data_IF_222684222204
#
_entry.id   IF_222684222204
#
_cell.length_a   1.000
_cell.length_b   1.000
_cell.length_c   1.000
_cell.angle_alpha   90.00
_cell.angle_beta   90.00
_cell.angle_gamma   90.00
#
_symmetry.space_group_name_H-M   'P 1'
#
loop_
_entity.id
_entity.type
_entity.pdbx_description
1 polymer ?
#
# COMPACT_ATOMS: atom_id res chain seq x y z
N UNK A 1 -2.71 -11.68 12.44
CA UNK A 1 -3.74 -11.73 12.19
C UNK A 1 -4.76 -12.33 10.47
N UNK A 2 -4.17 -11.56 9.76
CA UNK A 2 -4.37 -11.83 8.11
C UNK A 2 -3.59 -13.07 7.88
N UNK A 3 -2.36 -13.58 8.41
CA UNK A 3 -1.68 -14.98 8.18
C UNK A 3 -2.86 -15.98 8.56
N UNK A 4 -3.61 -15.75 9.66
CA UNK A 4 -4.11 -16.87 10.45
C UNK A 4 -5.58 -17.09 9.41
N UNK A 5 -5.67 -15.58 9.03
CA UNK A 5 -7.41 -15.62 8.13
C UNK A 5 -6.92 -16.01 6.30
N UNK A 6 -5.50 -16.44 5.84
CA UNK A 6 -5.13 -17.10 5.05
C UNK A 6 -5.33 -18.57 5.48
N UNK A 7 -4.61 -18.79 6.74
CA UNK A 7 -4.64 -20.43 7.05
C UNK A 7 -6.00 -20.82 6.94
N UNK A 8 -6.59 -20.28 7.43
CA UNK A 8 -8.47 -20.34 7.74
C UNK A 8 -8.79 -20.75 6.51
N UNK A 9 -9.05 -19.58 5.03
CA UNK A 9 -8.97 -19.97 3.89
C UNK A 9 -8.39 -20.95 3.15
N UNK A 10 -6.95 -20.87 3.07
CA UNK A 10 -7.02 -22.26 2.95
C UNK A 10 -7.52 -23.63 2.97
N UNK A 11 -7.72 -23.52 3.98
CA UNK A 11 -8.29 -25.10 4.97
C UNK A 11 -9.49 -24.93 4.27
N UNK A 12 -10.55 -23.97 3.98
CA UNK A 12 -11.41 -23.77 3.73
C UNK A 12 -11.13 -24.46 1.98
N UNK A 13 -10.96 -23.72 1.62
CA UNK A 13 -9.97 -24.24 -0.12
C UNK A 13 -9.65 -26.05 0.01
N UNK A 14 -9.13 -26.03 0.75
CA UNK A 14 -8.97 -27.35 0.59
C UNK A 14 -10.08 -28.68 1.15
N UNK A 15 -10.93 -28.29 1.69
CA UNK A 15 -12.07 -29.14 2.25
C UNK A 15 -13.09 -28.70 1.13
N UNK A 16 -13.71 -27.75 0.46
CA UNK A 16 -14.06 -27.75 -1.01
C UNK A 16 -13.33 -28.70 -2.18
N UNK A 17 -12.34 -28.64 -2.04
CA UNK A 17 -11.96 -29.41 -3.50
C UNK A 17 -12.01 -30.61 -2.94
N UNK A 18 -11.92 -31.48 -1.76
CA UNK A 18 -11.91 -32.20 -1.62
C UNK A 18 -13.12 -33.15 -2.12
N UNK A 19 -14.46 -32.22 -1.64
CA UNK A 19 -15.61 -32.29 -1.94
C UNK A 19 -16.31 -32.44 -3.21
N UNK A 20 -15.11 -32.05 -4.27
CA UNK A 20 -15.39 -31.51 -5.47
C UNK A 20 -14.77 -32.80 -6.20
N UNK A 21 -13.53 -33.48 -5.56
CA UNK A 21 -13.22 -34.71 -6.11
C UNK A 21 -13.70 -35.55 -5.60
N UNK A 22 -14.50 -35.70 -4.30
CA UNK A 22 -15.16 -36.86 -3.76
C UNK A 22 -16.76 -37.33 -4.57
N UNK A 23 -17.51 -36.13 -5.68
CA UNK A 23 -18.27 -36.18 -6.06
C UNK A 23 -17.89 -36.60 -7.64
N UNK A 24 -18.31 -37.79 -8.17
CA UNK A 24 -18.64 -38.31 -9.40
C UNK A 24 -20.05 -37.77 -10.02
N UNK A 25 -19.16 -37.12 -11.56
CA UNK A 25 -20.37 -36.88 -12.36
C UNK A 25 -21.09 -37.73 -13.39
N UNK A 26 -22.58 -37.52 -12.88
CA UNK A 26 -23.56 -38.99 -13.00
C UNK A 26 -23.83 -38.83 -14.51
N UNK A 27 -22.82 -39.12 -15.30
CA UNK A 27 -22.43 -38.83 -17.02
C UNK A 27 -24.03 -39.59 -17.13
N UNK A 28 -23.93 -41.28 -17.37
CA UNK A 28 -25.10 -41.95 -17.43
C UNK A 28 -26.50 -40.77 -17.57
N UNK A 29 -26.75 -40.08 -16.64
CA UNK A 29 -27.64 -39.24 -16.70
C UNK A 29 -27.91 -38.09 -18.10
N UNK A 30 -26.88 -37.57 -18.48
CA UNK A 30 -26.87 -36.56 -19.70
C UNK A 30 -26.37 -37.00 -20.51
N UNK A 31 -26.70 -38.54 -21.10
CA UNK A 31 -26.38 -38.98 -22.42
C UNK A 31 -27.83 -38.72 -22.90
N UNK A 32 -27.92 -38.56 -23.88
CA UNK A 32 -28.94 -38.02 -25.05
C UNK A 32 -29.56 -39.82 -25.18
N UNK A 33 -30.79 -40.01 -25.45
CA UNK A 33 -31.35 -41.10 -25.49
C UNK A 33 -31.13 -42.24 -26.34
N UNK A 34 -30.58 -41.59 -27.96
CA UNK A 34 -29.98 -41.79 -28.68
C UNK A 34 -28.21 -42.21 -28.58
N UNK A 35 -27.36 -42.84 -28.12
CA UNK A 35 -25.84 -43.36 -28.05
C UNK A 35 -25.92 -43.93 -29.29
N UNK A 36 -24.54 -43.14 -30.19
CA UNK A 36 -23.70 -43.25 -31.12
C UNK A 36 -22.96 -45.28 -30.47
N UNK A 37 -23.73 -46.54 -31.24
CA UNK A 37 -22.98 -47.60 -31.44
C UNK A 37 -21.63 -47.89 -31.16
N UNK A 38 -20.56 -47.76 -30.37
CA UNK A 38 -19.41 -47.71 -30.06
C UNK A 38 -18.85 -47.59 -29.01
N UNK A 39 -18.05 -49.12 -28.47
CA UNK A 39 -17.15 -49.27 -27.55
C UNK A 39 -17.08 -49.39 -26.55
N UNK A 40 -17.06 -50.30 -25.75
CA UNK A 40 -17.09 -51.05 -24.35
C UNK A 40 -15.85 -50.73 -23.43
N UNK A 41 -15.67 -49.40 -23.13
CA UNK A 41 -14.43 -49.14 -22.36
C UNK A 41 -15.40 -48.52 -21.01
N UNK A 42 -15.42 -48.85 -20.08
CA UNK A 42 -16.09 -47.84 -18.79
C UNK A 42 -15.39 -46.23 -18.92
N UNK A 43 -15.76 -45.25 -19.06
CA UNK A 43 -15.15 -43.51 -19.25
C UNK A 43 -14.12 -43.82 -17.59
N UNK A 44 -13.14 -43.26 -17.85
CA UNK A 44 -12.56 -43.00 -16.35
C UNK A 44 -13.89 -42.00 -15.60
N UNK A 45 -13.69 -42.40 -14.23
CA UNK A 45 -14.42 -41.63 -13.02
C UNK A 45 -13.71 -40.22 -13.15
N UNK A 46 -15.07 -39.31 -13.72
CA UNK A 46 -15.54 -37.85 -14.23
C UNK A 46 -15.93 -37.00 -12.85
N UNK A 47 -14.62 -36.35 -12.16
CA UNK A 47 -15.64 -35.51 -10.95
C UNK A 47 -15.50 -34.43 -11.04
N UNK A 48 -16.62 -33.81 -10.47
CA UNK A 48 -16.86 -32.54 -10.05
C UNK A 48 -15.24 -31.51 -10.27
N UNK A 49 -14.59 -31.84 -9.84
CA UNK A 49 -13.26 -31.02 -9.52
C UNK A 49 -12.38 -31.14 -11.04
N UNK A 50 -12.88 -32.21 -12.14
CA UNK A 50 -12.16 -32.00 -13.47
C UNK A 50 -12.89 -30.56 -14.38
N UNK A 51 -14.05 -30.15 -13.60
CA UNK A 51 -14.73 -28.81 -14.25
C UNK A 51 -13.95 -27.53 -13.68
N UNK A 52 -12.83 -27.72 -13.09
CA UNK A 52 -12.34 -26.34 -12.07
C UNK A 52 -10.89 -26.20 -12.26
N UNK A 53 -10.64 -24.51 -12.68
CA UNK A 53 -9.35 -24.15 -13.14
C UNK A 53 -8.58 -24.22 -11.59
N UNK A 54 -7.92 -25.50 -11.23
CA UNK A 54 -6.77 -25.43 -10.65
C UNK A 54 -5.49 -24.55 -10.53
N UNK A 55 -5.27 -24.15 -11.70
CA UNK A 55 -4.17 -23.52 -11.59
C UNK A 55 -4.84 -21.55 -11.30
N UNK A 56 -5.90 -21.41 -11.79
CA UNK A 56 -6.42 -20.29 -10.76
C UNK A 56 -6.25 -20.14 -9.00
N UNK A 57 -6.71 -21.53 -8.62
CA UNK A 57 -6.44 -21.51 -7.38
C UNK A 57 -4.88 -21.41 -6.52
N UNK A 58 -4.24 -22.12 -7.47
CA UNK A 58 -3.00 -22.28 -7.50
C UNK A 58 -2.05 -20.67 -7.40
N UNK A 59 -2.52 -20.15 -8.34
CA UNK A 59 -1.96 -18.62 -8.59
C UNK A 59 -2.63 -17.34 -7.76
N UNK A 60 -3.89 -17.60 -7.12
CA UNK A 60 -4.13 -16.84 -5.79
C UNK A 60 -3.42 -17.12 -4.90
N UNK A 61 -3.24 -18.84 -4.05
CA UNK A 61 -2.65 -19.05 -3.23
C UNK A 61 -1.08 -18.75 -3.16
N UNK A 62 -0.51 -18.67 -4.37
CA UNK A 62 1.31 -18.10 -4.55
C UNK A 62 0.81 -16.62 -4.44
N UNK A 63 -0.23 -15.54 -4.72
CA UNK A 63 -0.30 -14.30 -4.65
C UNK A 63 -0.25 -14.21 -3.37
N UNK A 64 -1.33 -14.72 -2.65
CA UNK A 64 -1.55 -14.33 -0.83
C UNK A 64 -0.04 -14.52 0.00
N UNK A 65 0.71 -15.50 -0.35
CA UNK A 65 1.71 -16.11 0.47
C UNK A 65 2.91 -15.05 0.02
N UNK A 66 3.14 -14.94 -1.54
CA UNK A 66 4.13 -13.84 -1.47
C UNK A 66 4.00 -12.15 -0.90
N UNK A 67 2.26 -11.70 -0.90
CA UNK A 67 2.12 -10.63 -0.49
C UNK A 67 2.82 -10.61 1.52
N UNK A 68 2.20 -11.75 1.98
CA UNK A 68 2.68 -12.15 3.42
C UNK A 68 4.20 -12.00 3.50
N UNK A 69 5.08 -12.91 2.59
CA UNK A 69 6.23 -13.11 3.12
C UNK A 69 6.94 -11.51 2.56
N UNK A 70 6.33 -10.56 1.89
CA UNK A 70 6.72 -9.22 2.09
C UNK A 70 6.30 -8.36 2.54
N UNK A 71 5.36 -8.66 3.79
CA UNK A 71 4.87 -7.87 4.81
C UNK A 71 5.81 -8.14 5.84
N UNK A 72 6.10 -9.44 5.53
CA UNK A 72 6.93 -9.69 7.05
C UNK A 72 9.01 -9.39 6.85
N UNK A 73 8.98 -9.04 5.77
CA UNK A 73 10.29 -8.74 5.16
C UNK A 73 10.18 -6.93 5.22
N UNK A 74 8.89 -6.38 5.10
CA UNK A 74 9.05 -4.76 5.22
C UNK A 74 9.50 -4.91 6.81
N UNK A 75 8.60 -5.56 7.84
CA UNK A 75 8.50 -5.07 9.26
C UNK A 75 10.11 -5.53 9.87
N UNK A 76 10.31 -6.51 9.32
CA UNK A 76 12.37 -7.13 9.45
C UNK A 76 13.45 -5.68 9.14
N UNK A 77 12.92 -5.59 7.83
CA UNK A 77 13.55 -4.29 7.48
C UNK A 77 13.72 -3.18 8.39
N UNK A 78 12.66 -2.83 8.60
CA UNK A 78 12.30 -1.66 9.45
C UNK A 78 12.64 -1.63 10.90
N UNK A 79 12.61 -2.63 11.87
CA UNK A 79 13.24 -2.84 12.94
C UNK A 79 14.41 -2.99 12.78
N UNK A 80 15.35 -3.33 12.06
CA UNK A 80 17.17 -3.31 12.02
C UNK A 80 17.10 -1.90 11.41
N UNK A 81 16.57 -1.34 10.67
CA UNK A 81 16.88 0.02 10.16
C UNK A 81 16.79 0.92 11.56
N UNK A 82 15.96 0.54 12.67
CA UNK A 82 15.61 1.33 13.54
C UNK A 82 16.31 1.26 14.62
N UNK A 83 16.92 0.02 14.55
CA UNK A 83 17.98 -0.96 15.66
C UNK A 83 19.06 -0.01 15.22
N UNK A 84 19.65 0.36 13.72
CA UNK A 84 21.16 0.93 13.44
C UNK A 84 20.94 2.39 13.70
N UNK A 85 19.66 2.91 13.50
CA UNK A 85 19.76 4.45 13.40
C UNK A 85 19.81 4.87 14.80
N UNK A 86 19.20 4.10 15.92
CA UNK A 86 19.42 4.25 17.61
C UNK A 86 20.53 4.08 17.75
N UNK A 87 21.24 2.97 17.21
CA UNK A 87 23.07 2.97 17.16
C UNK A 87 23.78 3.95 16.69
N UNK A 88 23.22 4.42 15.53
CA UNK A 88 24.10 5.73 15.14
C UNK A 88 24.30 7.19 15.67
N UNK A 89 22.64 7.14 16.37
CA UNK A 89 22.24 8.16 17.57
C UNK A 89 22.96 8.11 18.94
N UNK A 90 23.46 6.84 19.59
CA UNK A 90 23.97 6.53 20.65
C UNK A 90 25.27 6.97 20.59
N UNK A 91 26.29 6.69 19.60
CA UNK A 91 27.68 6.57 18.96
C UNK A 91 28.02 8.08 18.75
N UNK A 92 26.85 9.34 18.86
CA UNK A 92 27.20 10.58 18.23
C UNK A 92 27.56 10.89 20.40
N UNK A 93 28.83 11.52 20.32
CA UNK A 93 29.45 12.04 21.32
C UNK A 93 29.00 13.21 21.64
N UNK A 94 27.68 13.54 22.40
CA UNK A 94 27.23 15.00 23.04
C UNK A 94 28.21 15.51 24.38
N UNK A 95 28.95 16.71 24.30
CA UNK A 95 29.63 16.98 24.91
C UNK A 95 28.54 17.80 25.85
N UNK A 96 28.16 16.93 26.97
CA UNK A 96 27.16 17.70 28.13
C UNK A 96 28.45 18.75 29.06
N UNK A 97 28.07 20.05 29.04
CA UNK A 97 28.66 20.83 29.77
C UNK A 97 28.33 20.31 31.38
N UNK A 98 29.22 19.76 32.10
CA UNK A 98 28.60 19.25 33.63
C UNK A 98 28.84 21.07 34.26
N UNK A 99 29.38 21.76 34.26
CA UNK A 99 29.33 23.49 35.34
C UNK A 99 29.85 24.11 34.34
N UNK A 100 28.55 25.06 33.81
CA UNK A 100 28.63 26.10 32.97
C UNK A 100 28.97 27.16 34.08
N UNK A 101 30.41 26.79 33.87
CA UNK A 101 31.05 28.24 34.62
C UNK A 101 31.38 29.72 33.65
N UNK A 102 30.35 29.73 33.09
CA UNK A 102 30.30 31.34 32.39
C UNK A 102 28.55 31.63 32.25
N UNK A 103 28.65 32.39 32.85
CA UNK A 103 27.76 33.28 33.29
C UNK A 103 27.56 34.55 32.51
N UNK A 104 26.34 34.75 32.80
CA UNK A 104 25.81 36.34 31.63
C UNK A 104 26.20 37.54 32.84
N UNK A 105 26.07 37.65 33.40
CA UNK A 105 26.38 38.69 34.55
C UNK A 105 27.93 38.74 34.63
N UNK A 106 29.01 37.40 34.40
CA UNK A 106 30.61 37.33 34.44
C UNK A 106 30.96 38.19 33.07
N UNK A 107 30.13 38.02 31.86
CA UNK A 107 30.38 38.53 30.29
C UNK A 107 30.40 40.32 30.95
N UNK A 108 28.92 40.30 31.34
CA UNK A 108 28.75 42.00 31.56
C UNK A 108 30.08 42.07 32.29
N UNK A 109 30.46 41.66 33.45
CA UNK A 109 31.63 41.96 34.25
C UNK A 109 32.86 42.50 33.38
N UNK A 110 32.88 41.64 32.62
CA UNK A 110 34.55 41.59 31.94
C UNK A 110 34.02 42.66 30.71
N UNK A 111 32.73 43.39 30.62
CA UNK A 111 32.67 44.47 29.59
C UNK A 111 33.00 45.86 30.36
N UNK A 112 32.62 46.21 31.81
CA UNK A 112 32.68 46.60 32.21
C UNK A 112 34.45 46.95 32.75
N UNK A 113 35.11 45.80 32.72
CA UNK A 113 36.52 45.91 33.09
C UNK A 113 37.08 46.67 32.01
N UNK A 114 36.95 45.90 30.92
CA UNK A 114 37.55 46.27 29.62
C UNK A 114 37.36 47.99 29.20
N UNK A 115 36.01 48.51 29.38
CA UNK A 115 35.83 50.15 29.33
C UNK A 115 36.58 50.92 30.58
N UNK A 116 36.69 50.47 31.79
CA UNK A 116 37.67 50.93 32.62
C UNK A 116 39.19 50.97 32.33
N UNK A 117 39.71 49.30 31.78
CA UNK A 117 40.60 49.52 31.56
C UNK A 117 41.14 50.52 30.14
N UNK A 118 40.01 50.56 29.25
CA UNK A 118 40.23 51.76 28.30
C UNK A 118 40.59 53.38 28.83
N UNK A 119 39.42 53.26 29.47
CA UNK A 119 39.42 55.09 30.38
C UNK A 119 41.12 55.25 31.24
N UNK A 120 41.44 53.86 32.01
CA UNK A 120 42.84 54.41 32.72
C UNK A 120 43.61 54.41 31.75
N UNK A 121 43.65 53.88 30.56
CA UNK A 121 44.93 54.10 29.28
C UNK A 121 44.71 55.68 28.57
N UNK A 122 43.22 55.93 28.25
CA UNK A 122 43.37 56.92 28.19
C UNK A 122 43.69 58.12 29.22
N UNK A 123 43.37 58.05 30.51
CA UNK A 123 44.22 58.77 31.53
C UNK A 123 45.50 59.14 31.56
N UNK A 124 46.41 57.59 31.15
CA UNK A 124 47.84 57.54 30.98
C UNK A 124 48.45 58.40 30.03
N UNK A 125 47.66 58.41 28.82
CA UNK A 125 48.02 59.06 27.60
C UNK A 125 47.71 60.69 27.91
N UNK A 126 47.31 60.76 28.60
CA UNK A 126 46.71 62.40 29.03
C UNK A 126 47.94 63.09 29.67
N UNK A 127 48.06 62.28 30.87
CA UNK A 127 49.44 62.70 31.86
C UNK A 127 50.77 62.69 31.19
N UNK A 128 51.07 61.81 30.08
CA UNK A 128 51.91 61.59 29.60
C UNK A 128 52.27 62.67 28.58
N UNK A 129 50.75 63.40 27.59
CA UNK A 129 50.82 64.28 27.17
C UNK A 129 50.88 65.94 27.63
N UNK A 130 50.77 65.73 28.84
CA UNK A 130 51.27 66.80 29.81
C UNK A 130 52.73 67.32 29.94
N UNK A 131 53.42 65.97 30.84
CA UNK A 131 54.69 65.70 31.07
C UNK A 131 55.70 66.20 29.99
N UNK A 132 55.49 65.85 28.60
CA UNK A 132 55.78 66.10 27.48
C UNK A 132 55.45 67.77 27.16
N UNK A 133 55.04 67.99 27.43
CA UNK A 133 54.45 69.89 27.42
C UNK A 133 54.92 70.31 27.76
N UNK A 134 55.40 69.68 29.30
CA UNK A 134 56.23 70.85 30.35
C UNK A 134 57.83 70.81 29.85
N UNK A 135 58.21 69.19 29.32
CA UNK A 135 59.34 69.07 28.88
C UNK A 135 59.76 69.78 27.76
N UNK A 136 58.79 70.49 26.78
CA UNK A 136 58.85 71.33 25.59
C UNK A 136 58.96 72.67 26.44
N UNK A 137 57.99 73.41 27.20
CA UNK A 137 58.32 74.53 27.97
C UNK A 137 59.58 74.57 28.44
N UNK A 138 59.85 73.40 28.77
CA UNK A 138 61.48 74.01 30.03
C UNK A 138 62.66 74.11 28.73
N UNK A 139 62.45 73.29 27.40
CA UNK A 139 63.23 73.27 26.84
C UNK A 139 62.94 74.83 25.52
N UNK A 140 62.31 75.26 25.36
CA UNK A 140 62.07 76.28 24.94
C UNK A 140 62.81 77.73 25.77
N UNK A 141 62.01 78.02 27.00
CA UNK A 141 62.80 78.62 28.35
C UNK A 141 64.54 78.82 28.30
N UNK A 142 64.70 77.42 28.62
CA UNK A 142 66.13 77.32 28.40
C UNK A 142 67.02 78.65 27.15
N UNK A 143 66.48 78.00 26.07
CA UNK A 143 66.65 78.49 24.71
C UNK A 143 66.34 79.56 24.77
N UNK A 144 65.52 80.41 25.14
CA UNK A 144 65.15 81.67 25.25
C UNK A 144 65.94 82.55 25.96
N UNK A 145 66.40 82.03 27.56
CA UNK A 145 67.56 82.30 28.29
C UNK A 145 68.98 82.39 27.64
N UNK A 146 69.64 81.71 26.72
CA UNK A 146 70.55 81.45 26.27
C UNK A 146 70.66 82.21 24.80
N UNK A 147 69.37 82.64 24.12
CA UNK A 147 69.33 83.69 23.41
C UNK A 147 69.55 85.39 23.72
N UNK A 148 68.41 85.50 24.69
CA UNK A 148 67.77 87.36 25.24
C UNK A 148 68.53 87.32 26.52
N UNK A 149 69.53 86.65 27.11
CA UNK A 149 70.73 87.53 28.25
C UNK A 149 69.71 87.50 29.21
N UNK A 150 69.19 86.75 29.92
CA UNK A 150 68.67 86.27 30.61
C UNK A 150 67.88 86.94 32.04
N UNK A 151 66.67 87.21 31.67
CA UNK A 151 65.67 87.43 32.76
C UNK A 151 64.41 86.60 32.34
N UNK A 152 64.24 85.43 33.32
CA UNK A 152 62.72 84.50 33.40
C UNK A 152 61.92 85.49 34.29
N UNK A 153 60.74 85.40 33.97
CA UNK A 153 59.54 86.28 34.45
C UNK A 153 59.67 85.70 35.55
N UNK A 154 59.41 86.21 36.83
CA UNK A 154 58.81 85.42 37.98
C UNK A 154 57.85 84.85 37.86
N UNK A 155 56.73 84.79 37.59
CA UNK A 155 55.69 83.96 36.92
C UNK A 155 55.73 82.66 36.16
N UNK A 156 56.71 82.66 35.24
CA UNK A 156 57.25 82.11 34.39
C UNK A 156 58.20 80.94 35.40
N UNK A 157 59.26 81.54 36.18
CA UNK A 157 59.83 80.49 37.46
C UNK A 157 58.78 79.97 37.94
N UNK A 158 57.95 80.25 38.53
CA UNK A 158 56.90 80.13 39.75
C UNK A 158 56.14 78.30 38.98
N UNK A 159 55.68 78.81 38.03
CA UNK A 159 54.95 77.64 37.43
C UNK A 159 56.16 76.95 36.78
N UNK A 160 57.14 76.86 36.26
CA UNK A 160 58.10 75.91 36.52
C UNK A 160 58.88 75.25 37.42
N UNK A 161 59.00 75.64 38.32
CA UNK A 161 59.13 75.07 39.42
C UNK A 161 58.04 74.36 40.39
N UNK A 162 56.33 74.70 40.41
CA UNK A 162 55.56 74.00 40.77
C UNK A 162 55.53 72.98 39.49
N UNK A 163 55.40 73.19 38.74
CA UNK A 163 55.03 71.68 37.68
C UNK A 163 56.46 70.82 38.08
N UNK A 164 57.49 71.47 38.22
CA UNK A 164 58.47 70.45 38.28
C UNK A 164 58.10 69.80 39.69
N UNK A 165 57.79 70.11 40.66
CA UNK A 165 57.89 69.58 41.75
C UNK A 165 56.45 69.03 42.44
N UNK A 166 55.35 68.69 40.78
CA UNK A 166 54.20 67.77 40.76
C UNK A 166 54.50 66.31 39.85
N UNK A 167 55.47 66.77 38.95
CA UNK A 167 56.55 65.46 38.45
C UNK A 167 56.52 64.25 39.61
N UNK A 168 57.32 63.93 40.16
CA UNK A 168 57.37 63.15 41.11
C UNK A 168 56.11 62.25 41.60
N UNK A 169 54.85 63.32 41.86
CA UNK A 169 53.92 62.82 42.31
C UNK A 169 52.84 61.83 40.95
N UNK A 170 52.78 62.78 39.49
CA UNK A 170 52.16 62.25 38.30
C UNK A 170 53.00 61.33 37.78
N UNK A 171 53.91 60.76 38.04
CA UNK A 171 54.88 59.75 37.73
C UNK A 171 54.49 58.82 38.92
N UNK A 172 54.74 58.69 40.31
CA UNK A 172 53.79 57.90 41.32
C UNK A 172 52.50 57.51 40.18
N UNK A 173 51.47 58.39 40.21
CA UNK A 173 50.21 58.10 39.74
C UNK A 173 49.91 56.96 38.66
N UNK A 174 51.06 57.63 37.65
CA UNK A 174 50.81 56.87 36.04
C UNK A 174 51.48 55.60 36.63
N UNK A 175 52.81 55.29 37.39
CA UNK A 175 52.77 54.01 38.11
C UNK A 175 52.18 52.96 38.54
N UNK A 176 51.12 53.53 39.50
CA UNK A 176 50.21 52.89 40.27
C UNK A 176 48.78 52.01 38.62
N UNK A 177 49.00 53.36 38.12
CA UNK A 177 47.05 53.32 36.77
C UNK A 177 48.21 52.08 36.09
N UNK A 178 49.36 52.34 35.38
CA UNK A 178 49.82 51.23 34.55
C UNK A 178 49.98 49.78 34.77
N UNK A 179 49.79 49.92 36.66
CA UNK A 179 50.42 48.38 37.61
C UNK A 179 48.54 47.69 37.55
N UNK A 180 47.71 48.85 37.40
CA UNK A 180 46.11 48.51 37.88
C UNK A 180 46.17 47.95 36.40
N UNK A 181 46.44 48.59 35.20
CA UNK A 181 45.87 48.45 33.70
C UNK A 181 46.67 46.95 33.41
N UNK A 182 47.81 46.76 34.07
CA UNK A 182 48.46 45.09 33.15
C UNK A 182 47.36 44.37 34.25
N UNK A 183 46.95 44.34 35.62
CA UNK A 183 46.23 43.27 36.24
C UNK A 183 44.96 43.17 35.88
N UNK A 184 44.24 44.29 35.43
CA UNK A 184 43.21 44.11 34.39
C UNK A 184 43.36 43.16 33.54
N UNK A 185 44.26 43.79 32.15
CA UNK A 185 44.22 42.96 31.23
C UNK A 185 44.46 41.32 31.22
N UNK A 186 45.31 40.72 32.53
CA UNK A 186 45.73 39.75 33.02
C UNK A 186 44.51 39.07 33.39
N UNK A 187 43.63 39.89 33.95
CA UNK A 187 41.93 39.06 34.15
C UNK A 187 40.96 38.98 33.42
N UNK A 188 41.23 40.03 32.16
CA UNK A 188 40.74 39.53 31.00
C UNK A 188 40.91 38.49 29.98
N UNK A 189 42.42 38.87 30.08
CA UNK A 189 42.94 37.64 29.45
C UNK A 189 41.96 36.11 29.84
N UNK A 190 42.18 36.06 31.45
CA UNK A 190 42.32 34.31 31.59
C UNK A 190 40.40 34.36 31.59
N UNK A 191 40.09 35.10 31.53
CA UNK A 191 38.38 35.21 31.62
C UNK A 191 38.26 34.62 30.14
N UNK A 192 39.01 35.65 29.17
CA UNK A 192 38.87 35.18 27.67
C UNK A 192 38.92 33.63 27.31
N UNK A 193 40.07 33.52 27.99
CA UNK A 193 40.67 31.98 27.65
C UNK A 193 39.60 30.87 27.94
N UNK A 194 39.03 31.09 28.82
CA UNK A 194 37.99 30.36 29.45
C UNK A 194 36.76 30.45 28.37
N UNK A 195 36.16 31.65 28.28
CA UNK A 195 34.90 32.01 27.84
C UNK A 195 35.49 31.28 26.13
N UNK A 196 36.54 30.95 25.59
CA UNK A 196 36.53 30.59 24.38
C UNK A 196 36.52 29.38 24.26
N UNK A 197 36.56 28.65 25.45
CA UNK A 197 36.93 27.54 25.93
C UNK A 197 35.56 26.71 25.72
N UNK A 198 34.39 27.36 26.96
CA UNK A 198 33.41 27.03 26.63
C UNK A 198 32.57 27.57 25.17
N UNK A 199 32.47 28.12 24.56
CA UNK A 199 31.98 28.34 23.47
C UNK A 199 32.47 27.28 22.34
N UNK A 200 33.83 27.30 22.41
CA UNK A 200 33.79 25.94 21.32
C UNK A 200 33.11 24.43 21.99
N UNK A 201 33.36 24.07 23.68
CA UNK A 201 32.39 22.98 23.53
C UNK A 201 30.59 23.13 22.97
N UNK A 202 30.25 24.39 23.38
CA UNK A 202 28.90 24.56 22.59
C UNK A 202 28.77 24.63 21.28
N UNK A 203 30.05 24.89 21.08
CA UNK A 203 29.83 24.67 19.22
C UNK A 203 30.26 23.39 18.88
N UNK A 204 30.82 22.53 19.35
CA UNK A 204 30.41 21.44 19.24
C UNK A 204 29.25 20.67 19.93
N UNK A 205 28.75 20.57 20.83
CA UNK A 205 27.41 20.35 21.53
C UNK A 205 26.15 20.47 20.16
N UNK A 206 26.29 22.09 20.05
CA UNK A 206 25.47 21.88 18.65
C UNK A 206 25.49 21.25 17.15
N UNK A 207 26.60 20.74 17.04
CA UNK A 207 27.02 20.33 15.78
C UNK A 207 26.55 19.15 15.91
N UNK A 208 27.14 18.23 17.35
CA UNK A 208 26.24 16.95 17.82
C UNK A 208 24.83 17.29 17.29
N UNK A 209 24.40 17.86 17.95
CA UNK A 209 22.79 18.00 17.64
C UNK A 209 21.65 17.86 16.33
N UNK A 210 22.84 19.02 16.00
CA UNK A 210 22.53 19.24 14.10
C UNK A 210 22.85 17.43 13.12
N UNK A 211 23.62 16.84 13.74
CA UNK A 211 23.75 15.69 13.40
C UNK A 211 22.88 14.45 14.02
N UNK A 212 22.50 14.72 15.16
CA UNK A 212 20.97 13.75 15.92
C UNK A 212 20.28 14.19 14.90
N UNK A 213 19.97 15.26 14.63
CA UNK A 213 18.30 15.81 13.86
C UNK A 213 18.41 15.47 12.17
N UNK A 214 20.18 15.51 11.60
CA UNK A 214 19.62 14.39 10.35
C UNK A 214 19.78 13.19 10.26
N UNK A 215 20.03 12.36 11.09
CA UNK A 215 19.96 11.01 11.00
C UNK A 215 18.86 10.87 11.47
N UNK A 216 17.99 11.68 12.56
CA UNK A 216 16.22 11.58 12.88
C UNK A 216 15.61 12.01 11.78
N UNK A 217 16.04 12.90 10.65
CA UNK A 217 15.17 13.18 9.49
C UNK A 217 15.32 12.36 8.18
N UNK A 218 16.52 11.45 8.12
CA UNK A 218 16.36 10.53 7.26
C UNK A 218 15.87 9.11 7.79
N UNK A 219 15.77 8.90 8.96
CA UNK A 219 15.25 7.67 9.67
C UNK A 219 13.07 8.06 9.09
N UNK A 220 12.79 9.04 9.53
CA UNK A 220 11.67 9.59 9.29
C UNK A 220 11.13 9.18 8.06
N UNK A 221 11.94 10.07 6.84
CA UNK A 221 11.65 9.68 5.24
C UNK A 221 11.72 8.23 5.13
N UNK A 222 12.73 7.53 5.51
CA UNK A 222 12.43 5.75 5.48
C UNK A 222 11.42 5.37 6.13
N UNK A 223 10.64 5.79 7.23
CA UNK A 223 9.93 5.00 7.65
C UNK A 223 7.99 5.35 7.17
N UNK A 224 8.72 6.77 6.51
CA UNK A 224 7.07 7.22 5.64
C UNK A 224 7.37 6.56 4.50
N UNK A 225 8.37 6.17 3.95
CA UNK A 225 8.23 5.57 2.56
C UNK A 225 7.46 3.90 2.74
N UNK A 226 8.10 3.37 4.01
CA UNK A 226 8.04 1.53 4.07
C UNK A 226 6.49 1.88 4.91
N UNK A 227 5.83 2.76 5.58
CA UNK A 227 4.52 2.43 5.69
C UNK A 227 3.43 2.85 4.47
N UNK A 228 4.58 3.36 3.49
CA UNK A 228 3.35 3.85 2.04
C UNK A 228 3.18 2.50 1.66
N UNK A 229 4.45 1.57 1.61
CA UNK A 229 4.58 0.31 0.88
C UNK A 229 3.97 -1.15 1.68
N UNK A 230 3.82 -0.58 3.29
CA UNK A 230 2.91 -1.58 4.32
C UNK A 230 1.93 -1.40 3.66
N UNK A 231 1.28 0.03 3.81
CA UNK A 231 -0.19 0.38 3.37
C UNK A 231 -0.85 -0.67 2.01
N UNK A 232 0.15 -0.43 1.18
CA UNK A 232 -0.24 -0.42 -0.81
C UNK A 232 -0.38 -2.87 -0.56
N UNK A 233 0.86 -2.98 0.23
CA UNK A 233 0.35 -4.28 0.54
C UNK A 233 -0.46 -5.07 1.42
N UNK A 234 -0.15 -4.44 2.44
CA UNK A 234 -1.49 -4.78 3.30
C UNK A 234 -3.14 -4.76 2.29
N UNK A 235 -3.63 -3.78 1.25
CA UNK A 235 -4.31 -3.42 0.69
C UNK A 235 -4.49 -5.13 -0.39
N UNK A 236 -3.50 -4.89 -0.57
CA UNK A 236 -3.46 -6.29 -1.40
C UNK A 236 -3.35 -7.56 -1.24
N UNK A 237 -3.42 -7.76 0.00
CA UNK A 237 -3.61 -8.77 0.89
C UNK A 237 -4.75 -9.21 1.16
N UNK A 238 -5.28 -8.31 1.39
CA UNK A 238 -7.00 -8.04 1.96
C UNK A 238 -7.80 -8.43 0.29
N UNK A 239 -7.20 -7.77 -0.81
CA UNK A 239 -8.20 -8.00 -1.76
C UNK A 239 -7.91 -9.55 -2.38
N UNK A 240 -6.40 -9.81 -1.76
CA UNK A 240 -6.32 -11.28 -2.61
C UNK A 240 -7.24 -12.32 -1.40
N UNK A 241 -6.93 -12.03 -0.55
CA UNK A 241 -7.94 -12.70 0.73
C UNK A 241 -9.34 -13.08 0.33
N UNK A 242 -9.73 -11.50 -0.40
CA UNK A 242 -11.50 -11.23 -0.75
C UNK A 242 -11.77 -12.62 -1.59
N UNK A 243 -10.84 -11.94 -2.63
CA UNK A 243 -10.80 -13.46 -4.06
C UNK A 243 -10.33 -14.47 -3.77
N UNK A 244 -9.67 -15.24 -2.89
CA UNK A 244 -10.23 -16.23 -2.26
C UNK A 244 -11.15 -17.16 -1.28
N UNK A 245 -11.66 -16.24 -0.85
CA UNK A 245 -13.11 -16.18 0.03
C UNK A 245 -14.16 -15.93 -1.02
N UNK A 246 -13.80 -15.63 -2.33
CA UNK A 246 -14.97 -15.47 -3.50
C UNK A 246 -14.96 -16.74 -3.94
N UNK A 247 -13.84 -17.31 -4.35
CA UNK A 247 -13.68 -19.08 -5.01
C UNK A 247 -14.55 -19.92 -4.21
N UNK A 248 -13.70 -20.18 -2.84
CA UNK A 248 -14.32 -20.78 -1.75
C UNK A 248 -15.77 -20.81 -2.19
N UNK A 249 -16.74 -19.70 -1.89
CA UNK A 249 -17.87 -19.52 -2.16
C UNK A 249 -18.59 -19.47 -3.21
N UNK A 250 -18.14 -19.30 -4.41
CA UNK A 250 -18.40 -20.25 -5.35
C UNK A 250 -18.16 -21.40 -5.84
N UNK A 251 -17.49 -22.00 -5.45
CA UNK A 251 -17.12 -23.70 -5.57
C UNK A 251 -18.03 -24.34 -4.48
N UNK A 252 -18.58 -23.46 -3.57
CA UNK A 252 -19.69 -24.28 -2.46
C UNK A 252 -20.76 -24.35 -3.62
N UNK A 253 -21.32 -22.94 -4.51
CA UNK A 253 -22.32 -22.93 -5.14
C UNK A 253 -22.72 -23.52 -6.59
N UNK A 254 -20.88 -23.57 -6.97
CA UNK A 254 -20.95 -24.57 -8.07
C UNK A 254 -21.44 -26.30 -7.85
N UNK A 255 -21.03 -26.72 -6.67
CA UNK A 255 -21.53 -28.02 -5.62
C UNK A 255 -22.79 -27.95 -5.72
N UNK A 256 -23.38 -27.18 -5.19
CA UNK A 256 -24.98 -27.07 -4.65
C UNK A 256 -25.59 -26.96 -6.34
N UNK A 257 -25.33 -26.23 -6.91
CA UNK A 257 -26.07 -25.92 -8.25
C UNK A 257 -25.72 -27.42 -9.16
N UNK A 258 -24.79 -28.38 -9.07
CA UNK A 258 -24.75 -29.55 -9.62
C UNK A 258 -25.97 -30.46 -9.16
N UNK A 259 -26.81 -30.41 -7.64
CA UNK A 259 -27.27 -31.69 -7.41
C UNK A 259 -28.98 -31.05 -7.67
N UNK A 260 -29.03 -29.73 -7.96
CA UNK A 260 -30.39 -29.03 -8.74
C UNK A 260 -30.30 -29.59 -10.20
N UNK A 261 -29.40 -29.46 -10.63
CA UNK A 261 -28.61 -30.10 -12.24
C UNK A 261 -29.09 -31.67 -12.68
N UNK A 262 -28.88 -32.15 -11.68
CA UNK A 262 -29.50 -33.81 -11.29
C UNK A 262 -30.72 -33.88 -11.16
N UNK A 263 -31.48 -33.08 -10.37
CA UNK A 263 -33.23 -33.20 -10.29
C UNK A 263 -33.70 -32.32 -11.28
N UNK A 264 -33.26 -31.62 -12.07
CA UNK A 264 -33.88 -30.65 -13.28
C UNK A 264 -34.01 -31.99 -14.35
N UNK A 265 -32.84 -32.84 -14.49
CA UNK A 265 -32.92 -33.87 -15.74
C UNK A 265 -33.52 -34.74 -15.42
N UNK A 266 -33.45 -35.29 -14.17
CA UNK A 266 -34.49 -36.23 -13.70
C UNK A 266 -36.13 -35.68 -14.43
N UNK A 267 -36.29 -34.54 -13.74
CA UNK A 267 -37.76 -34.04 -14.43
C UNK A 267 -38.03 -33.56 -15.75
N UNK A 268 -37.16 -33.41 -16.54
CA UNK A 268 -36.95 -33.57 -17.70
C UNK A 268 -37.47 -34.80 -18.62
N UNK A 269 -36.55 -35.84 -18.24
CA UNK A 269 -36.58 -37.13 -18.61
C UNK A 269 -38.58 -37.83 -17.90
N UNK A 270 -38.87 -37.30 -16.99
CA UNK A 270 -40.18 -37.93 -16.79
C UNK A 270 -40.97 -37.09 -17.77
N UNK A 271 -40.77 -35.90 -17.69
CA UNK A 271 -41.66 -34.53 -18.46
C UNK A 271 -42.04 -35.30 -20.11
N UNK A 272 -40.65 -36.09 -20.54
CA UNK A 272 -40.89 -36.82 -21.94
C UNK A 272 -41.18 -38.23 -21.66
N UNK A 273 -41.07 -38.94 -20.82
CA UNK A 273 -41.93 -39.99 -20.53
C UNK A 273 -43.24 -40.46 -20.95
N UNK A 274 -43.70 -39.48 -19.98
CA UNK A 274 -45.49 -38.91 -19.99
C UNK A 274 -45.68 -38.13 -21.00
N UNK A 275 -44.84 -37.66 -22.03
CA UNK A 275 -45.49 -37.27 -23.29
C UNK A 275 -45.03 -38.03 -24.52
N UNK A 276 -44.48 -39.52 -24.14
CA UNK A 276 -44.00 -40.30 -24.97
C UNK A 276 -45.67 -40.90 -24.92
N UNK A 277 -45.69 -41.39 -23.81
CA UNK A 277 -46.89 -42.58 -23.38
C UNK A 277 -48.20 -41.53 -23.91
N UNK A 278 -48.53 -40.35 -23.44
CA UNK A 278 -49.81 -39.45 -24.32
C UNK A 278 -49.72 -39.88 -25.95
N UNK A 279 -48.93 -40.09 -26.51
CA UNK A 279 -48.27 -40.29 -27.69
C UNK A 279 -48.79 -41.41 -28.31
N UNK A 280 -48.35 -42.43 -27.28
CA UNK A 280 -48.64 -43.70 -27.76
C UNK A 280 -49.91 -44.35 -27.25
N UNK A 281 -50.92 -43.78 -26.22
CA UNK A 281 -52.07 -43.67 -26.11
C UNK A 281 -52.85 -43.37 -27.14
N UNK A 282 -52.53 -41.67 -27.63
CA UNK A 282 -53.14 -41.47 -28.79
C UNK A 282 -52.71 -42.63 -30.39
N UNK A 283 -51.74 -42.83 -30.58
CA UNK A 283 -51.54 -44.07 -31.68
C UNK A 283 -52.54 -45.22 -31.59
N UNK A 284 -52.76 -45.90 -30.48
CA UNK A 284 -53.54 -46.58 -30.10
C UNK A 284 -55.05 -46.82 -30.30
N UNK A 285 -55.11 -44.98 -29.74
CA UNK A 285 -56.50 -44.82 -30.15
C UNK A 285 -56.91 -44.42 -31.23
N UNK A 286 -55.90 -43.99 -32.75
CA UNK A 286 -56.10 -43.70 -34.13
C UNK A 286 -56.24 -45.41 -34.53
N UNK A 287 -55.83 -45.61 -34.46
CA UNK A 287 -55.61 -47.28 -34.59
C UNK A 287 -56.95 -48.25 -34.96
N UNK A 288 -57.49 -48.55 -33.10
CA UNK A 288 -57.95 -48.65 -32.81
C UNK A 288 -59.77 -48.43 -33.93
N UNK A 289 -59.91 -46.95 -34.07
CA UNK A 289 -60.88 -46.48 -34.64
C UNK A 289 -60.71 -46.44 -36.05
N UNK A 290 -59.74 -46.97 -36.98
CA UNK A 290 -59.60 -46.92 -38.31
C UNK A 290 -59.71 -48.55 -38.51
N UNK A 291 -59.74 -49.58 -37.35
CA UNK A 291 -59.79 -50.94 -37.20
C UNK A 291 -61.39 -50.73 -37.73
N UNK A 292 -62.11 -49.82 -36.57
CA UNK A 292 -64.08 -49.78 -36.67
C UNK A 292 -64.13 -49.21 -37.77
N UNK A 293 -63.91 -48.49 -38.15
CA UNK A 293 -64.21 -48.16 -39.63
C UNK A 293 -64.08 -48.82 -40.85
N UNK A 294 -62.68 -49.93 -40.61
CA UNK A 294 -62.38 -50.75 -41.70
C UNK A 294 -63.87 -51.49 -41.60
N UNK A 295 -64.06 -52.26 -40.29
CA UNK A 295 -65.07 -53.03 -39.81
C UNK A 295 -66.46 -53.51 -40.50
N UNK A 296 -66.26 -51.73 -40.31
CA UNK A 296 -67.62 -50.60 -40.54
C UNK A 296 -68.29 -50.80 -42.02
N UNK A 297 -66.87 -50.24 -42.89
CA UNK A 297 -67.40 -50.22 -44.09
C UNK A 297 -67.06 -51.94 -45.07
N UNK A 298 -66.92 -52.82 -44.21
CA UNK A 298 -66.55 -54.17 -45.29
C UNK A 298 -67.98 -54.61 -44.71
N UNK A 299 -68.46 -54.42 -43.36
CA UNK A 299 -69.94 -54.51 -43.22
C UNK A 299 -70.83 -54.22 -44.12
N UNK A 300 -71.02 -53.11 -44.49
CA UNK A 300 -71.48 -52.44 -45.36
C UNK A 300 -72.00 -52.89 -46.71
N UNK A 301 -70.35 -53.13 -47.51
CA UNK A 301 -70.00 -53.35 -48.37
C UNK A 301 -70.50 -54.87 -48.72
N UNK A 302 -70.39 -55.54 -48.01
CA UNK A 302 -71.17 -57.13 -47.67
C UNK A 302 -72.45 -57.32 -47.91
N UNK A 303 -72.96 -56.18 -47.15
CA UNK A 303 -74.99 -56.18 -47.02
C UNK A 303 -75.17 -54.91 -47.93
N UNK A 304 -74.56 -54.50 -48.50
CA UNK A 304 -75.49 -53.16 -49.39
C UNK A 304 -74.92 -53.52 -50.66
N UNK A 305 -73.76 -53.64 -50.68
CA UNK A 305 -72.60 -53.83 -52.17
C UNK A 305 -73.14 -54.30 -53.35
N UNK A 306 -74.07 -55.68 -53.38
CA UNK A 306 -74.78 -56.71 -54.40
C UNK A 306 -75.66 -55.84 -54.60
N UNK A 307 -76.63 -54.52 -54.24
CA UNK A 307 -77.50 -54.20 -54.60
C UNK A 307 -77.02 -52.47 -55.23
N UNK A 308 -75.73 -52.04 -55.14
CA UNK A 308 -75.13 -50.96 -55.41
C UNK A 308 -74.68 -51.04 -56.96
N UNK A 309 -75.00 -49.98 -57.55
CA UNK A 309 -74.29 -50.03 -59.09
C UNK A 309 -72.98 -49.59 -58.83
N UNK A 310 -72.01 -49.85 -59.35
CA UNK A 310 -70.34 -49.33 -59.37
C UNK A 310 -70.04 -48.20 -59.90
N UNK A 311 -70.62 -47.65 -60.42
CA UNK A 311 -70.66 -46.42 -61.13
C UNK A 311 -71.25 -45.04 -59.76
N UNK A 312 -72.38 -45.79 -59.04
CA UNK A 312 -72.88 -44.43 -58.25
C UNK A 312 -71.92 -44.25 -57.33
N UNK A 313 -70.98 -44.29 -56.50
CA UNK A 313 -69.92 -44.02 -55.16
C UNK A 313 -68.51 -45.05 -56.00
N UNK A 314 -67.39 -44.37 -56.90
CA UNK A 314 -66.55 -44.88 -57.64
C UNK A 314 -65.60 -45.50 -56.29
N UNK A 315 -65.89 -44.50 -55.39
CA UNK A 315 -64.84 -44.44 -54.29
C UNK A 315 -65.10 -45.33 -52.90
N UNK A 316 -66.21 -46.37 -52.99
CA UNK A 316 -66.97 -47.25 -52.08
C UNK A 316 -66.14 -48.25 -51.27
N UNK A 317 -64.83 -48.33 -51.93
CA UNK A 317 -64.09 -49.80 -51.61
C UNK A 317 -62.73 -49.13 -50.99
N UNK A 318 -62.86 -47.50 -51.21
CA UNK A 318 -61.29 -47.43 -50.81
C UNK A 318 -61.11 -47.14 -49.11
N UNK A 319 -60.01 -47.64 -48.95
CA UNK A 319 -59.76 -47.99 -47.14
C UNK A 319 -59.73 -46.34 -46.67
N UNK A 320 -60.31 -46.48 -45.43
CA UNK A 320 -60.67 -45.79 -44.52
C UNK A 320 -59.25 -44.71 -44.56
N UNK A 321 -59.06 -43.02 -44.52
CA UNK A 321 -57.99 -42.27 -43.94
C UNK A 321 -57.16 -43.01 -42.64
N UNK A 322 -55.92 -42.96 -42.76
CA UNK A 322 -54.70 -43.52 -42.15
C UNK A 322 -54.42 -42.12 -41.12
N UNK A 323 -54.07 -42.16 -39.78
CA UNK A 323 -53.14 -41.13 -39.35
C UNK A 323 -51.71 -41.77 -38.66
N UNK A 324 -51.24 -41.20 -38.57
CA UNK A 324 -49.66 -41.32 -38.14
C UNK A 324 -49.09 -39.84 -37.07
N UNK A 325 -48.56 -39.98 -35.98
CA UNK A 325 -48.07 -39.15 -35.15
C UNK A 325 -46.74 -39.24 -35.01
N UNK A 326 -46.16 -38.21 -35.69
CA UNK A 326 -44.55 -38.37 -35.63
C UNK A 326 -43.96 -36.95 -34.52
N UNK A 327 -42.64 -37.07 -34.08
CA UNK A 327 -42.29 -36.50 -33.01
C UNK A 327 -41.12 -35.47 -33.90
N UNK A 328 -41.35 -34.21 -33.92
CA UNK A 328 -41.10 -33.00 -34.87
C UNK A 328 -39.58 -32.51 -33.96
N UNK A 329 -38.78 -33.22 -35.36
CA UNK A 329 -37.12 -32.68 -34.91
C UNK A 329 -37.16 -31.55 -35.59
N UNK A 330 -36.97 -30.60 -34.34
CA UNK A 330 -36.74 -29.00 -34.42
C UNK A 330 -35.75 -27.98 -35.78
N UNK A 331 -35.82 -28.96 -37.26
CA UNK A 331 -34.80 -28.23 -38.31
C UNK A 331 -36.58 -28.25 -39.26
N UNK A 332 -36.69 -26.99 -39.44
CA UNK A 332 -37.60 -26.70 -40.68
C UNK A 332 -39.47 -26.80 -40.14
N UNK A 333 -40.05 -26.22 -39.10
CA UNK A 333 -41.44 -25.77 -39.32
C UNK A 333 -42.28 -26.42 -40.54
N UNK A 334 -43.52 -27.08 -40.04
CA UNK A 334 -44.49 -27.44 -41.05
C UNK A 334 -45.32 -28.62 -40.19
N UNK A 335 -46.54 -27.84 -39.87
CA UNK A 335 -47.65 -27.93 -39.20
C UNK A 335 -47.86 -30.17 -39.04
N UNK A 336 -48.46 -30.13 -37.81
CA UNK A 336 -48.98 -31.87 -37.59
C UNK A 336 -49.62 -32.02 -39.47
N UNK A 337 -49.02 -32.53 -40.06
CA UNK A 337 -49.72 -33.40 -41.33
C UNK A 337 -50.55 -34.58 -40.86
N UNK A 338 -51.19 -34.63 -40.44
CA UNK A 338 -52.48 -35.57 -40.29
C UNK A 338 -52.36 -35.86 -42.00
N UNK A 339 -51.74 -36.60 -42.84
CA UNK A 339 -51.87 -37.39 -44.11
C UNK A 339 -52.67 -38.17 -43.94
N UNK A 340 -53.76 -38.52 -44.03
CA UNK A 340 -54.58 -39.70 -45.22
C UNK A 340 -53.70 -39.91 -46.00
N UNK A 341 -53.35 -41.28 -45.33
CA UNK A 341 -52.64 -42.27 -47.00
C UNK A 341 -54.18 -42.82 -48.23
N UNK A 342 -54.48 -42.32 -48.96
CA UNK A 342 -55.30 -42.77 -50.33
C UNK A 342 -55.02 -43.45 -50.56
N UNK A 343 -54.89 -45.08 -50.25
CA UNK A 343 -54.22 -46.27 -51.31
C UNK A 343 -54.70 -45.94 -52.75
N UNK A 344 -53.82 -44.91 -53.64
CA UNK A 344 -54.27 -44.72 -54.97
C UNK A 344 -53.43 -46.55 -55.52
N UNK A 345 -54.13 -47.00 -55.78
CA UNK A 345 -54.18 -48.11 -57.28
C UNK A 345 -54.18 -47.59 -57.99
N UNK A 346 -53.43 -47.12 -58.79
CA UNK A 346 -53.91 -47.09 -60.26
C UNK A 346 -53.87 -47.84 -60.97
N UNK A 347 -54.46 -48.47 -61.77
CA UNK A 347 -54.75 -49.58 -62.34
C UNK A 347 -53.90 -49.65 -63.66
N UNK A 348 -53.67 -50.76 -63.94
CA UNK A 348 -53.61 -51.70 -65.67
C UNK A 348 -54.46 -51.21 -66.70
#
# INVERSE_FOLDING_TARGET
>A
LKEQQAVDLRREMTMIIELLKSREVVEKEFRSPHPPEGEGKEPPKHTLYDHIDQAAVDALEARVRECLEELRDIAKTDSVQCTLTLKEIADIDVPVAEDISVTWEGVEAIGGLVAETQKAKDEIAQDLHSMEHHCNQLRDTIRDLEAEGGVLSMDDYNVLLRDTSEIPGIVGELQEMLQEVRRRTDEINVRYLQYNAFMEENRRAFAAVAQIADISQRYVKAVAESQGRYAGLMAAVDAALEDMWGLVTWYRQFHSAYDGLIGEVHRRRQAHRELLGAVEEMRARLDAAHADEMRTRAAFVDREGPFLPSDLCPFIQDPPARFVIEEATDDGGRFVSVQSHETRLLDE
#
